data_IF_214689894012
#
_entry.id   IF_214689894012
#
_cell.length_a   1.000
_cell.length_b   1.000
_cell.length_c   1.000
_cell.angle_alpha   90.00
_cell.angle_beta   90.00
_cell.angle_gamma   90.00
#
_symmetry.space_group_name_H-M   'P 1'
#
loop_
_entity.id
_entity.type
_entity.pdbx_description
1 polymer ?
#
# COMPACT_ATOMS: atom_id res chain seq x y z
N UNK A 1 23.44 14.71 -9.66
CA UNK A 1 22.35 14.93 -8.66
C UNK A 1 22.24 13.96 -7.34
N UNK A 2 21.78 14.88 -6.28
CA UNK A 2 21.80 14.07 -4.77
C UNK A 2 20.62 13.67 -4.97
N UNK A 3 20.41 12.22 -4.43
CA UNK A 3 18.61 11.76 -4.43
C UNK A 3 18.42 12.25 -3.16
N UNK A 4 17.18 12.84 -3.04
CA UNK A 4 16.69 13.44 -2.07
C UNK A 4 16.48 12.33 -1.33
N UNK A 5 16.80 12.12 0.18
CA UNK A 5 16.00 10.73 1.13
C UNK A 5 14.50 10.29 0.94
N UNK A 6 13.89 9.44 0.77
CA UNK A 6 13.07 8.98 0.98
C UNK A 6 12.06 9.04 2.27
N UNK A 7 12.86 10.24 3.16
CA UNK A 7 12.25 10.31 4.39
C UNK A 7 11.64 12.01 4.57
N UNK A 8 10.92 11.97 3.28
CA UNK A 8 9.76 12.87 3.13
C UNK A 8 8.84 12.80 4.33
N UNK A 9 9.63 13.53 6.11
CA UNK A 9 8.63 13.56 6.92
C UNK A 9 7.23 14.04 6.88
N UNK A 10 7.00 14.64 5.76
CA UNK A 10 5.30 15.36 5.18
C UNK A 10 4.20 14.17 4.79
N UNK A 11 4.43 13.58 4.04
CA UNK A 11 3.76 12.61 3.68
C UNK A 11 2.70 11.15 5.14
N UNK A 12 4.30 11.24 5.53
CA UNK A 12 3.64 10.40 7.02
C UNK A 12 2.98 10.83 8.05
N UNK A 13 3.05 12.02 8.33
CA UNK A 13 2.19 12.79 9.61
C UNK A 13 0.86 13.06 8.94
N UNK A 14 0.99 13.36 7.72
CA UNK A 14 -0.61 13.96 7.29
C UNK A 14 -1.15 12.70 6.35
N UNK A 15 -1.27 11.48 6.31
CA UNK A 15 -1.61 10.57 6.00
C UNK A 15 -3.12 10.69 6.73
N UNK A 16 -2.87 10.16 8.30
CA UNK A 16 -4.36 10.02 9.44
C UNK A 16 -5.20 11.35 9.22
N UNK A 17 -4.49 12.45 8.82
CA UNK A 17 -5.18 13.65 8.57
C UNK A 17 -6.00 13.33 7.45
N UNK A 18 -5.28 13.63 6.17
CA UNK A 18 -6.33 13.27 5.31
C UNK A 18 -7.45 12.42 4.97
N UNK A 19 -7.13 11.28 5.69
CA UNK A 19 -7.95 10.34 5.69
C UNK A 19 -9.26 10.84 6.70
N UNK A 20 -9.35 11.09 7.67
CA UNK A 20 -9.86 12.12 8.84
C UNK A 20 -10.96 12.87 7.68
N UNK A 21 -10.06 13.41 7.00
CA UNK A 21 -10.51 14.59 6.34
C UNK A 21 -11.53 14.30 5.14
N UNK A 22 -11.69 13.20 4.72
CA UNK A 22 -12.43 12.47 3.73
C UNK A 22 -13.73 11.76 4.72
N UNK A 23 -13.39 10.84 5.64
CA UNK A 23 -14.44 10.65 6.32
C UNK A 23 -15.09 11.74 6.92
N UNK A 24 -14.62 13.06 7.66
CA UNK A 24 -15.90 14.18 7.46
C UNK A 24 -16.49 14.32 6.38
N UNK A 25 -16.18 14.24 5.26
CA UNK A 25 -16.86 14.54 3.93
C UNK A 25 -17.92 13.77 3.06
N UNK A 26 -17.91 12.33 4.09
CA UNK A 26 -19.08 11.81 3.70
C UNK A 26 -18.26 10.24 2.64
N UNK A 27 -17.00 10.30 2.82
CA UNK A 27 -16.41 9.28 2.27
C UNK A 27 -17.28 7.59 2.71
N UNK A 28 -17.82 6.72 1.95
CA UNK A 28 -18.22 5.41 2.79
C UNK A 28 -17.21 4.63 2.72
N UNK A 29 -15.83 4.58 2.01
CA UNK A 29 -14.59 3.54 2.18
C UNK A 29 -13.50 4.10 1.81
N UNK A 30 -12.34 3.82 2.08
CA UNK A 30 -10.89 4.75 1.88
C UNK A 30 -9.81 3.56 1.27
N UNK A 31 -9.11 4.24 0.38
CA UNK A 31 -7.82 3.35 0.43
C UNK A 31 -6.79 3.89 0.92
N UNK A 32 -5.49 2.78 1.28
CA UNK A 32 -4.63 3.13 1.57
C UNK A 32 -3.52 2.22 0.43
N UNK A 33 -2.79 3.80 -0.04
CA UNK A 33 -1.81 3.88 -1.35
C UNK A 33 -0.45 4.02 -0.89
N UNK A 34 0.27 4.30 -0.01
CA UNK A 34 1.20 4.83 0.20
C UNK A 34 1.76 3.87 -0.28
N UNK A 35 3.17 4.80 -0.99
CA UNK A 35 4.66 3.88 -1.89
C UNK A 35 5.82 4.48 -0.85
N UNK A 36 5.69 5.16 0.31
CA UNK A 36 7.39 5.43 0.70
C UNK A 36 7.42 5.32 1.89
N UNK A 37 8.25 5.57 3.00
CA UNK A 37 8.21 5.15 4.18
C UNK A 37 8.02 3.87 4.53
N UNK A 38 7.55 3.55 6.00
CA UNK A 38 7.26 2.38 6.44
C UNK A 38 5.79 2.30 6.23
N UNK A 39 5.41 1.33 5.07
CA UNK A 39 3.99 1.21 4.60
C UNK A 39 3.21 0.15 5.95
N UNK A 40 3.96 -0.15 6.91
CA UNK A 40 3.13 -1.03 7.55
C UNK A 40 2.72 -0.19 8.95
N UNK A 41 3.88 1.26 9.60
CA UNK A 41 3.14 1.85 10.32
C UNK A 41 2.45 2.98 9.95
N UNK A 42 2.62 3.20 8.77
CA UNK A 42 1.62 4.03 7.90
C UNK A 42 0.37 3.65 7.89
N UNK A 43 0.01 2.55 7.76
CA UNK A 43 -1.49 1.84 7.23
C UNK A 43 -1.79 1.56 9.08
N UNK A 44 -1.21 1.17 9.71
CA UNK A 44 -1.64 1.09 11.08
C UNK A 44 -2.66 2.48 11.82
N UNK A 45 -1.62 3.46 11.56
CA UNK A 45 -1.70 4.79 12.16
C UNK A 45 -3.12 4.94 10.97
N UNK A 46 -3.62 4.87 10.18
CA UNK A 46 -4.58 5.32 9.44
C UNK A 46 -5.49 4.71 9.52
N UNK A 47 -5.63 2.95 9.72
CA UNK A 47 -6.44 2.37 10.66
C UNK A 47 -7.07 2.64 12.24
N UNK A 48 -6.08 3.15 12.70
CA UNK A 48 -6.43 3.63 13.86
C UNK A 48 -6.75 5.24 13.98
N UNK A 49 -7.28 5.99 13.06
CA UNK A 49 -7.09 7.24 12.96
C UNK A 49 -8.82 7.56 12.61
N UNK A 50 -9.35 6.44 11.96
CA UNK A 50 -10.65 6.26 11.24
C UNK A 50 -11.57 5.43 11.45
N UNK A 51 -12.52 5.17 11.15
CA UNK A 51 -13.44 4.32 11.35
C UNK A 51 -14.19 3.22 10.39
N UNK A 52 -14.14 4.05 9.26
CA UNK A 52 -14.23 3.62 7.67
C UNK A 52 -13.43 2.55 7.41
N UNK A 53 -14.10 1.14 6.58
CA UNK A 53 -13.25 0.54 5.99
C UNK A 53 -12.22 0.89 4.97
N UNK A 54 -11.01 0.29 5.47
CA UNK A 54 -10.50 0.30 4.46
C UNK A 54 -10.10 -0.25 3.43
N UNK A 55 -8.93 -0.05 2.38
CA UNK A 55 -8.85 -1.28 1.61
C UNK A 55 -7.28 -1.15 1.15
N UNK A 56 -6.83 -1.98 0.69
CA UNK A 56 -4.99 -1.68 -0.27
C UNK A 56 -4.76 -1.95 -1.63
N UNK A 57 -3.66 -1.96 -2.17
CA UNK A 57 -3.14 -2.68 -3.16
C UNK A 57 -2.02 -3.69 -3.38
N UNK A 58 -1.83 -4.59 -2.33
CA UNK A 58 -0.76 -5.58 -1.46
C UNK A 58 0.06 -5.70 -2.75
N UNK A 59 0.57 -5.49 -3.66
CA UNK A 59 1.56 -5.16 -4.81
C UNK A 59 2.54 -4.06 -4.57
N UNK A 60 1.93 -3.16 -4.11
CA UNK A 60 2.03 -1.76 -4.06
C UNK A 60 3.86 -1.41 -2.81
N UNK A 61 3.24 -2.40 -1.73
CA UNK A 61 4.20 -2.84 -0.77
C UNK A 61 4.76 -3.82 -1.11
N UNK A 62 4.91 -5.17 -1.72
CA UNK A 62 5.50 -6.33 -1.81
C UNK A 62 6.99 -5.50 -2.82
N UNK A 63 6.27 -4.81 -4.07
CA UNK A 63 7.62 -3.70 -4.80
C UNK A 63 8.14 -2.62 -4.50
N UNK A 64 7.81 -1.65 -3.38
CA UNK A 64 8.77 -1.14 -2.32
C UNK A 64 9.51 -1.95 -1.61
N UNK A 65 9.24 -3.13 -0.85
CA UNK A 65 9.98 -3.93 0.27
C UNK A 65 11.49 -4.48 -1.05
N UNK A 66 10.57 -5.00 -2.20
CA UNK A 66 11.54 -5.71 -2.70
C UNK A 66 12.74 -4.76 -3.29
N UNK A 67 12.30 -3.73 -3.77
CA UNK A 67 13.56 -2.27 -4.32
C UNK A 67 13.80 -2.53 -2.91
N UNK A 68 13.79 -1.95 -1.72
CA UNK A 68 14.70 -1.78 -0.78
C UNK A 68 15.57 -2.63 -0.64
N UNK A 69 14.75 -4.51 -0.30
CA UNK A 69 15.72 -4.93 -0.03
C UNK A 69 16.75 -5.82 -0.93
N UNK A 70 16.20 -5.57 -2.40
CA UNK A 70 16.91 -6.73 -3.66
C UNK A 70 17.14 -5.57 -4.50
N UNK A 71 16.87 -4.08 -4.52
CA UNK A 71 17.29 -3.31 -5.42
C UNK A 71 16.49 -3.09 -6.50
N UNK A 72 15.17 -3.86 -6.91
CA UNK A 72 14.74 -3.86 -8.11
C UNK A 72 13.19 -4.81 -8.03
N UNK A 73 12.63 -4.33 -8.74
CA UNK A 73 11.20 -4.75 -8.59
C UNK A 73 10.90 -5.79 -9.23
N UNK A 74 11.75 -5.86 -10.48
CA UNK A 74 11.71 -7.44 -11.10
C UNK A 74 12.14 -8.85 -10.34
N UNK A 75 12.87 -8.45 -8.92
CA UNK A 75 13.06 -9.73 -8.37
C UNK A 75 12.40 -10.07 -7.05
N UNK A 76 10.73 -9.14 -7.52
CA UNK A 76 9.37 -9.88 -6.30
C UNK A 76 9.70 -11.55 -6.74
N UNK A 77 9.26 -12.32 -5.62
CA UNK A 77 8.94 -13.39 -5.60
C UNK A 77 7.46 -13.49 -5.02
N UNK A 78 6.42 -14.36 -5.37
CA UNK A 78 5.22 -14.59 -5.36
C UNK A 78 4.89 -14.66 -4.34
N UNK A 79 5.70 -15.60 -2.89
CA UNK A 79 5.39 -16.24 -1.93
C UNK A 79 5.57 -15.06 -1.27
N UNK A 80 5.98 -13.69 -1.10
CA UNK A 80 6.26 -12.14 -0.90
C UNK A 80 4.76 -11.56 -0.73
N UNK A 81 4.19 -11.81 -2.01
CA UNK A 81 2.77 -10.87 -1.90
C UNK A 81 1.77 -11.79 -0.88
N UNK A 82 1.82 -13.01 -1.07
CA UNK A 82 1.02 -13.84 0.20
C UNK A 82 1.44 -13.76 1.59
N UNK A 83 2.75 -13.54 1.88
CA UNK A 83 2.71 -12.57 3.33
C UNK A 83 2.64 -11.26 3.36
N UNK A 84 2.40 -10.68 2.36
CA UNK A 84 1.77 -9.22 2.82
C UNK A 84 0.35 -8.86 2.76
N UNK A 85 -0.04 -10.31 1.27
CA UNK A 85 -1.78 -10.10 1.83
C UNK A 85 -1.79 -10.50 3.23
N UNK A 86 -1.34 -11.47 4.05
CA UNK A 86 -1.77 -12.05 5.75
C UNK A 86 -1.52 -10.81 6.61
N UNK A 87 0.17 -10.01 6.55
CA UNK A 87 -0.30 -9.16 7.27
C UNK A 87 -1.01 -7.73 6.99
N UNK A 88 -1.39 -7.28 5.62
CA UNK A 88 -2.41 -6.64 5.96
C UNK A 88 -3.88 -6.75 6.55
N UNK A 89 -4.11 -8.26 6.10
CA UNK A 89 -5.36 -8.92 6.51
C UNK A 89 -5.36 -8.85 7.97
N UNK A 90 -4.44 -8.99 8.25
CA UNK A 90 -3.78 -9.26 10.27
C UNK A 90 -4.20 -8.05 10.84
N UNK A 91 -3.41 -6.57 10.31
CA UNK A 91 -3.61 -5.26 10.29
C UNK A 91 -5.04 -4.84 10.28
N UNK A 92 -5.91 -5.49 9.42
CA UNK A 92 -7.57 -5.07 9.76
C UNK A 92 -7.63 -4.44 8.03
N UNK A 93 -7.14 -4.64 7.01
CA UNK A 93 -7.68 -4.02 6.04
C UNK A 93 -9.02 -5.40 5.55
N UNK A 94 -10.01 -4.66 4.95
CA UNK A 94 -11.50 -4.85 5.04
C UNK A 94 -11.26 -5.03 3.28
N UNK A 95 -10.55 -4.76 2.13
CA UNK A 95 -10.96 -5.24 0.78
C UNK A 95 -9.47 -5.10 0.47
N UNK A 96 -8.92 -5.81 -0.78
CA UNK A 96 -7.75 -5.36 -1.39
C UNK A 96 -8.32 -5.49 -3.29
N UNK A 97 -7.05 -4.75 -3.91
CA UNK A 97 -7.40 -4.85 -4.83
C UNK A 97 -6.20 -5.88 -5.31
N UNK A 98 -6.64 -6.92 -6.20
CA UNK A 98 -5.56 -7.86 -6.79
C UNK A 98 -5.63 -8.18 -8.32
N UNK A 99 -4.65 -7.91 -8.82
CA UNK A 99 -4.42 -7.85 -10.35
C UNK A 99 -4.57 -9.08 -11.04
N UNK A 100 -5.29 -9.70 -10.79
CA UNK A 100 -5.56 -11.19 -11.39
C UNK A 100 -5.62 -11.60 -12.88
N UNK A 101 -6.22 -10.10 -13.15
CA UNK A 101 -6.66 -10.06 -14.61
C UNK A 101 -5.89 -9.83 -15.47
N UNK A 102 -4.76 -9.98 -15.32
CA UNK A 102 -3.61 -9.57 -15.84
C UNK A 102 -2.48 -10.72 -16.24
N UNK A 103 -2.63 -11.79 -17.39
CA UNK A 103 -1.45 -12.48 -16.95
C UNK A 103 -1.22 -12.98 -18.82
N UNK A 104 -0.26 -13.70 -19.15
CA UNK A 104 0.67 -14.07 -20.22
C UNK A 104 -0.42 -13.65 -21.61
N UNK A 105 -1.69 -14.60 -21.48
CA UNK A 105 -2.84 -14.08 -22.49
C UNK A 105 -2.93 -13.02 -22.94
N UNK A 106 -3.22 -12.21 -21.90
CA UNK A 106 -3.67 -10.89 -22.17
C UNK A 106 -2.90 -9.73 -22.54
N UNK A 107 -1.36 -10.02 -22.13
CA UNK A 107 -0.31 -9.45 -22.32
C UNK A 107 -0.26 -9.82 -24.26
N UNK A 108 -0.13 -11.00 -24.27
CA UNK A 108 -0.22 -11.21 -26.17
C UNK A 108 -0.79 -10.62 -27.02
N UNK A 109 -2.28 -9.78 -26.42
CA UNK A 109 -3.43 -9.13 -27.20
C UNK A 109 -3.16 -7.65 -27.28
N UNK A 110 -1.96 -7.24 -26.34
CA UNK A 110 -1.89 -5.78 -26.93
C UNK A 110 -0.54 -5.38 -27.79
#
# INVERSE_FOLDING_TARGET
MKKRPLTEIGAYCKEPLAKKVAEKAGADTLMELSTGGDLGEIRRRVLDSISLTVGTVPLYQVAMETIEKKGSVVKMESDFLFEIIERQAQDGIGFMAIHCGINMITLEIW
#
